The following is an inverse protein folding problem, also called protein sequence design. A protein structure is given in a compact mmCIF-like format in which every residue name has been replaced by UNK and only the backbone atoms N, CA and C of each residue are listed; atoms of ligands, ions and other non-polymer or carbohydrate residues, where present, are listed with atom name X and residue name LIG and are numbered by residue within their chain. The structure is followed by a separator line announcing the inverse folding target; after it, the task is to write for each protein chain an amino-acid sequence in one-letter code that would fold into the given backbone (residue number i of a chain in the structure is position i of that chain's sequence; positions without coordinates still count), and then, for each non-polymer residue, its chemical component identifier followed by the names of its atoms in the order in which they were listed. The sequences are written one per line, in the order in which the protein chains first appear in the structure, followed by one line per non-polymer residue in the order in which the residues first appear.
data_IF_031465611452
#
_entry.id   IF_031465611452
#
_cell.length_a   1.000
_cell.length_b   1.000
_cell.length_c   1.000
_cell.angle_alpha   90.00
_cell.angle_beta   90.00
_cell.angle_gamma   90.00
#
_symmetry.space_group_name_H-M   'P 1'
#
loop_
_entity.id
_entity.type
_entity.pdbx_description
1 polymer ?
#
# COMPACT_ATOMS: atom_id res chain seq x y z
N UNK A 1 41.53 16.97 45.97
CA UNK A 1 41.08 15.69 45.86
C UNK A 1 39.51 15.47 45.85
N UNK A 2 39.24 14.80 44.52
CA UNK A 2 39.48 13.52 43.66
C UNK A 2 39.06 14.05 42.65
N UNK A 3 40.41 12.80 42.15
CA UNK A 3 40.60 12.90 39.91
C UNK A 3 39.83 11.63 39.72
N UNK A 4 38.76 11.75 38.75
CA UNK A 4 39.02 10.51 37.61
C UNK A 4 38.96 10.78 36.58
N UNK A 5 40.02 9.88 35.76
CA UNK A 5 40.65 9.63 34.47
C UNK A 5 39.89 9.68 33.05
N UNK A 6 40.02 10.38 32.20
CA UNK A 6 39.85 10.16 30.54
C UNK A 6 40.20 8.66 30.22
N UNK A 7 39.72 7.80 29.47
CA UNK A 7 40.31 6.38 28.97
C UNK A 7 39.23 6.66 27.31
N UNK A 8 40.55 7.37 26.84
CA UNK A 8 40.55 7.36 25.17
C UNK A 8 41.09 5.80 24.82
N UNK A 9 40.40 4.83 24.15
CA UNK A 9 40.92 3.67 23.22
C UNK A 9 41.15 4.10 21.60
N UNK A 10 42.45 3.93 21.43
CA UNK A 10 42.80 4.09 19.66
C UNK A 10 43.10 2.29 19.16
N UNK A 11 42.13 2.15 18.19
CA UNK A 11 42.54 0.68 17.95
C UNK A 11 43.20 1.01 16.27
N UNK A 12 44.65 1.10 16.33
CA UNK A 12 45.06 1.26 14.86
C UNK A 12 44.79 0.41 13.61
N UNK A 13 45.22 0.31 12.46
CA UNK A 13 44.76 -0.29 11.56
C UNK A 13 46.50 -1.24 11.06
N UNK A 14 46.52 -2.30 10.53
CA UNK A 14 47.50 -3.01 10.40
C UNK A 14 47.98 -3.58 8.96
N UNK A 15 48.09 -2.94 8.20
CA UNK A 15 48.32 -3.66 6.59
C UNK A 15 49.79 -4.05 6.59
N UNK A 16 49.83 -5.44 5.97
CA UNK A 16 51.48 -6.24 5.73
C UNK A 16 51.25 -6.80 4.42
N UNK A 17 52.40 -6.40 3.61
CA UNK A 17 52.26 -6.55 2.45
C UNK A 17 53.96 -7.17 2.53
N UNK A 18 53.61 -8.31 1.21
CA UNK A 18 55.05 -8.84 0.43
C UNK A 18 55.97 -9.94 1.66
N UNK A 19 56.25 -11.17 1.07
CA UNK A 19 57.31 -11.80 0.24
C UNK A 19 57.82 -12.57 -0.56
N UNK A 20 58.03 -13.44 -1.77
CA UNK A 20 58.41 -14.61 -1.77
C UNK A 20 59.75 -14.59 -1.24
N UNK A 21 59.92 -16.51 -1.29
CA UNK A 21 61.58 -16.82 -1.77
C UNK A 21 61.13 -18.33 -2.21
N UNK A 22 62.26 -18.62 -3.16
CA UNK A 22 62.45 -19.57 -3.86
C UNK A 22 63.40 -20.73 -3.37
N UNK A 23 63.18 -22.45 -3.60
CA UNK A 23 65.00 -22.91 -3.15
C UNK A 23 64.21 -24.52 -3.88
N UNK A 24 64.43 -24.88 -4.48
CA UNK A 24 64.47 -26.41 -5.10
C UNK A 24 65.15 -27.67 -4.26
N UNK A 25 64.16 -29.02 -4.31
CA UNK A 25 65.72 -30.33 -4.40
C UNK A 25 64.22 -31.21 -4.44
N UNK A 26 64.91 -32.03 -5.56
CA UNK A 26 64.65 -33.60 -5.98
C UNK A 26 64.00 -34.34 -4.89
N UNK A 27 63.43 -35.36 -5.36
CA UNK A 27 63.27 -36.36 -5.29
C UNK A 27 61.95 -37.40 -6.56
N UNK A 28 62.76 -38.58 -7.39
CA UNK A 28 61.96 -39.28 -8.59
C UNK A 28 61.48 -40.50 -7.88
N UNK A 29 59.94 -40.48 -7.56
CA UNK A 29 59.30 -41.81 -7.98
C UNK A 29 58.61 -42.15 -8.50
N UNK A 30 58.45 -42.82 -9.99
CA UNK A 30 57.42 -43.62 -10.65
C UNK A 30 55.80 -43.96 -9.73
N UNK A 31 55.06 -43.54 -10.04
CA UNK A 31 53.82 -43.77 -10.07
C UNK A 31 52.71 -43.21 -10.94
N UNK A 32 52.22 -44.23 -11.74
CA UNK A 32 50.87 -43.53 -12.86
C UNK A 32 49.53 -43.48 -11.62
N UNK A 33 49.41 -42.06 -11.52
CA UNK A 33 48.28 -41.64 -10.76
C UNK A 33 47.50 -40.99 -12.15
N UNK A 34 46.39 -41.66 -12.66
CA UNK A 34 45.20 -40.91 -13.36
C UNK A 34 44.67 -39.98 -12.21
N UNK A 35 44.70 -38.90 -12.48
CA UNK A 35 44.07 -37.00 -11.62
C UNK A 35 42.60 -37.72 -11.39
N UNK A 36 41.90 -37.31 -10.62
CA UNK A 36 40.77 -37.47 -9.95
C UNK A 36 40.12 -36.25 -10.65
N UNK A 37 39.26 -36.57 -11.94
CA UNK A 37 37.72 -36.09 -12.08
C UNK A 37 37.43 -34.99 -11.00
N UNK A 38 38.17 -33.38 -11.12
CA UNK A 38 37.09 -32.44 -10.12
C UNK A 38 35.45 -32.69 -10.55
N UNK A 39 34.62 -33.32 -9.58
CA UNK A 39 33.57 -33.15 -10.11
C UNK A 39 32.94 -31.61 -9.64
N UNK A 40 33.36 -30.59 -10.72
CA UNK A 40 32.06 -29.36 -11.30
C UNK A 40 30.91 -29.67 -10.56
N UNK A 41 30.67 -29.21 -9.10
CA UNK A 41 29.30 -29.23 -8.50
C UNK A 41 28.80 -28.07 -9.35
N UNK A 42 28.26 -28.26 -10.46
CA UNK A 42 26.74 -27.24 -10.92
C UNK A 42 26.36 -26.55 -9.45
N UNK A 43 26.43 -25.32 -8.97
CA UNK A 43 25.74 -24.81 -8.39
C UNK A 43 24.88 -24.46 -9.29
N UNK A 44 23.56 -24.49 -8.75
CA UNK A 44 21.95 -24.38 -9.41
C UNK A 44 21.84 -22.60 -9.43
N UNK A 45 21.92 -21.86 -10.16
CA UNK A 45 21.25 -20.63 -9.77
C UNK A 45 20.42 -20.15 -8.62
N UNK A 46 20.57 -19.96 -7.66
CA UNK A 46 19.63 -19.34 -6.84
C UNK A 46 18.66 -19.03 -7.69
N UNK A 47 17.20 -19.54 -7.92
CA UNK A 47 16.13 -18.76 -8.21
C UNK A 47 16.20 -17.03 -8.23
N UNK A 48 16.56 -16.27 -9.13
CA UNK A 48 16.48 -14.67 -8.09
C UNK A 48 14.61 -14.95 -8.37
N UNK A 49 14.38 -15.09 -7.32
CA UNK A 49 12.61 -14.52 -6.89
C UNK A 49 12.50 -13.27 -7.98
N UNK A 50 12.36 -13.24 -8.97
CA UNK A 50 11.73 -12.00 -9.71
C UNK A 50 11.32 -11.06 -8.53
N UNK A 51 11.51 -9.83 -8.01
CA UNK A 51 10.82 -8.92 -7.19
C UNK A 51 9.52 -9.05 -7.64
N UNK A 52 8.60 -9.22 -6.97
CA UNK A 52 7.32 -8.94 -7.01
C UNK A 52 6.98 -7.73 -7.67
N UNK A 53 6.32 -6.99 -8.48
CA UNK A 53 5.97 -5.75 -8.94
C UNK A 53 4.86 -5.22 -7.94
N UNK A 54 5.38 -3.92 -7.77
CA UNK A 54 4.05 -3.12 -6.38
C UNK A 54 3.45 -2.24 -7.00
N UNK A 55 2.24 -1.98 -6.40
CA UNK A 55 1.79 -0.21 -6.73
C UNK A 55 1.83 -0.04 -5.70
N UNK A 56 2.65 1.14 -5.20
CA UNK A 56 2.93 2.24 -4.38
C UNK A 56 2.33 3.39 -3.88
N UNK A 57 1.29 3.34 -3.24
CA UNK A 57 0.53 4.76 -3.15
C UNK A 57 0.65 6.05 -1.94
N UNK A 58 1.45 7.07 -2.01
CA UNK A 58 1.24 8.16 -0.94
C UNK A 58 0.38 9.03 -0.68
N UNK A 59 -0.77 8.89 -0.17
CA UNK A 59 -1.79 10.05 -0.11
C UNK A 59 -1.24 10.81 0.79
N UNK A 60 -1.06 12.10 0.81
CA UNK A 60 -0.84 13.30 1.50
C UNK A 60 -2.16 14.32 1.90
N UNK A 61 -2.00 14.07 2.64
CA UNK A 61 -3.98 14.96 3.08
C UNK A 61 -3.64 15.93 3.27
N UNK A 62 -3.65 17.42 3.79
CA UNK A 62 -4.03 18.49 4.35
C UNK A 62 -4.86 18.39 5.31
N UNK A 63 -4.92 18.36 6.29
CA UNK A 63 -5.59 18.11 7.40
C UNK A 63 -6.62 19.79 8.49
N UNK A 64 -6.19 20.35 7.34
CA UNK A 64 -6.02 22.34 7.86
C UNK A 64 -7.60 22.45 8.50
N UNK A 65 -8.02 23.65 8.68
CA UNK A 65 -9.31 23.72 9.32
C UNK A 65 -10.41 23.48 8.17
N UNK A 66 -9.95 24.23 6.96
CA UNK A 66 -11.30 23.95 5.15
C UNK A 66 -11.01 22.24 4.95
N UNK A 67 -10.51 21.26 5.43
CA UNK A 67 -10.11 20.45 4.82
C UNK A 67 -11.33 19.22 5.43
N UNK A 68 -11.91 19.26 5.83
CA UNK A 68 -13.40 18.32 6.69
C UNK A 68 -13.87 17.97 5.12
N UNK A 69 -13.89 18.17 3.94
CA UNK A 69 -14.82 17.54 3.12
C UNK A 69 -13.24 16.93 2.29
N UNK A 70 -12.60 17.43 2.02
CA UNK A 70 -11.06 16.55 1.56
C UNK A 70 -11.01 15.06 1.80
N UNK A 71 -11.30 14.92 3.52
CA UNK A 71 -11.07 13.97 4.67
C UNK A 71 -12.28 12.94 4.53
N UNK A 72 -13.54 13.48 4.14
CA UNK A 72 -14.77 12.94 4.01
C UNK A 72 -14.67 12.08 2.75
N UNK A 73 -14.26 12.76 1.83
CA UNK A 73 -13.93 12.39 -0.13
C UNK A 73 -13.24 11.35 -0.04
N UNK A 74 -11.79 11.40 1.00
CA UNK A 74 -10.97 10.49 0.76
C UNK A 74 -11.43 9.13 1.56
N UNK A 75 -12.36 9.42 3.27
CA UNK A 75 -13.21 8.25 3.77
C UNK A 75 -14.21 7.48 2.62
N UNK A 76 -14.65 8.24 1.61
CA UNK A 76 -15.78 7.82 0.70
C UNK A 76 -14.93 7.18 -0.51
N UNK A 77 -13.89 7.34 -0.94
CA UNK A 77 -13.34 6.73 -1.79
C UNK A 77 -12.06 5.94 -1.88
N UNK A 78 -11.71 5.94 -0.76
CA UNK A 78 -10.53 4.87 -0.07
C UNK A 78 -10.52 3.97 -1.24
N UNK A 79 -11.87 3.12 -0.82
CA UNK A 79 -12.14 1.50 -1.34
C UNK A 79 -12.18 1.50 -2.75
N UNK A 80 -12.53 2.41 -3.60
CA UNK A 80 -12.75 2.74 -4.80
C UNK A 80 -11.60 2.97 -5.49
N UNK A 81 -10.68 3.82 -4.94
CA UNK A 81 -9.04 3.71 -5.05
C UNK A 81 -8.45 2.55 -4.96
N UNK A 82 -8.88 1.65 -3.73
CA UNK A 82 -8.11 0.04 -3.84
C UNK A 82 -8.39 -0.77 -5.12
N UNK A 83 -9.62 -0.89 -5.20
CA UNK A 83 -10.45 -1.53 -6.40
C UNK A 83 -9.94 -1.31 -7.97
N UNK A 84 -9.71 -0.05 -8.25
CA UNK A 84 -8.80 0.59 -9.26
C UNK A 84 -7.61 0.28 -9.41
N UNK A 85 -6.61 0.38 -8.21
CA UNK A 85 -5.29 -0.53 -8.09
C UNK A 85 -5.15 -1.97 -8.01
N UNK A 86 -6.27 -2.66 -7.53
CA UNK A 86 -6.35 -4.34 -7.62
C UNK A 86 -6.92 -4.96 -9.39
N UNK A 87 -7.12 -4.07 -10.42
CA UNK A 87 -7.42 -4.15 -11.58
C UNK A 87 -6.14 -4.31 -12.67
N UNK A 88 -5.36 -3.88 -11.87
CA UNK A 88 -3.92 -3.40 -12.83
C UNK A 88 -3.30 -4.69 -13.14
N UNK A 89 -2.42 -4.62 -14.25
CA UNK A 89 -1.58 -6.15 -14.14
C UNK A 89 -0.64 -5.62 -14.89
N UNK A 90 1.08 -6.14 -14.75
CA UNK A 90 2.60 -5.71 -15.13
C UNK A 90 1.95 -7.73 -15.92
N UNK A 91 2.99 -7.24 -17.16
CA UNK A 91 2.71 -8.65 -17.71
C UNK A 91 2.02 -9.99 -17.86
N UNK A 92 0.46 -9.20 -17.02
CA UNK A 92 -0.63 -10.39 -16.91
C UNK A 92 -0.53 -10.87 -15.39
N UNK A 93 0.54 -10.33 -14.47
CA UNK A 93 0.79 -10.35 -13.11
C UNK A 93 -0.12 -9.26 -12.34
N UNK A 94 -0.94 -9.67 -11.18
CA UNK A 94 -1.64 -8.68 -10.51
C UNK A 94 -0.11 -8.42 -9.13
N UNK A 95 -0.03 -6.74 -9.15
CA UNK A 95 0.80 -6.05 -8.71
C UNK A 95 0.22 -6.27 -6.96
N UNK A 96 1.30 -6.15 -5.74
CA UNK A 96 0.83 -5.80 -4.66
C UNK A 96 0.71 -4.78 -5.07
N UNK A 97 -0.60 -4.31 -3.84
CA UNK A 97 -0.77 -2.81 -3.45
C UNK A 97 -0.47 -2.30 -2.12
N UNK A 98 0.27 -1.41 -1.94
CA UNK A 98 0.67 -0.76 -0.71
C UNK A 98 0.42 0.22 -0.48
N UNK A 99 -0.17 1.21 0.54
CA UNK A 99 -0.93 2.60 0.72
C UNK A 99 -0.18 3.08 1.73
N UNK A 100 0.26 4.18 2.29
CA UNK A 100 0.44 5.27 3.20
C UNK A 100 -0.32 6.41 3.04
N UNK A 101 0.48 6.67 4.55
CA UNK A 101 -1.71 8.04 4.61
C UNK A 101 -0.25 8.81 5.58
N UNK A 102 -0.24 10.32 4.70
CA UNK A 102 0.03 11.18 5.79
C UNK A 102 -0.80 12.63 6.36
N UNK A 103 -0.71 12.97 6.86
CA UNK A 103 -1.75 14.40 7.12
C UNK A 103 -0.68 15.57 7.23
N UNK A 104 -0.75 16.65 6.61
CA UNK A 104 0.16 18.01 6.62
C UNK A 104 -0.93 19.10 7.14
N UNK A 105 -0.50 20.42 7.54
CA UNK A 105 -1.44 21.53 7.51
C UNK A 105 -2.07 21.48 9.07
N UNK A 106 -1.62 20.49 10.05
CA UNK A 106 -2.27 20.80 10.94
C UNK A 106 -1.35 21.17 12.38
N UNK A 107 -1.89 22.03 12.89
CA UNK A 107 -1.04 23.26 14.32
C UNK A 107 -0.85 22.34 15.46
N UNK A 108 -2.15 21.21 15.35
CA UNK A 108 -2.10 19.79 16.33
C UNK A 108 -0.57 18.74 16.12
N UNK A 109 -0.03 19.33 14.68
CA UNK A 109 1.15 18.79 15.10
C UNK A 109 2.61 18.66 15.02
N UNK A 110 2.89 18.40 15.96
CA UNK A 110 4.20 18.55 17.06
C UNK A 110 5.63 18.62 16.21
N UNK A 111 5.22 18.67 14.43
CA UNK A 111 6.36 18.29 14.13
C UNK A 111 6.50 20.04 13.24
N UNK A 112 7.77 20.91 13.17
CA UNK A 112 8.44 22.01 12.66
C UNK A 112 7.66 22.19 11.57
N UNK A 113 7.32 21.27 10.54
CA UNK A 113 6.92 21.55 9.68
C UNK A 113 5.06 21.11 9.63
N UNK A 114 5.04 20.56 10.53
CA UNK A 114 3.38 20.20 10.63
C UNK A 114 3.09 18.85 9.26
N UNK A 115 3.96 17.88 9.96
CA UNK A 115 4.03 16.79 8.88
C UNK A 115 3.60 15.76 9.93
N UNK A 116 3.03 14.69 9.34
CA UNK A 116 2.80 13.54 10.32
C UNK A 116 2.65 12.20 9.26
N UNK A 117 3.73 11.66 9.40
CA UNK A 117 3.55 10.11 8.69
C UNK A 117 2.41 9.00 9.45
N UNK A 118 1.07 9.12 9.00
CA UNK A 118 0.20 8.44 9.69
C UNK A 118 0.26 7.35 9.48
N UNK A 119 0.55 6.55 8.54
CA UNK A 119 0.68 4.97 8.16
C UNK A 119 2.23 5.27 7.25
N UNK A 120 3.18 3.93 7.21
CA UNK A 120 3.90 3.92 6.68
C UNK A 120 3.12 2.69 5.29
N UNK A 121 4.15 2.55 4.30
CA UNK A 121 3.45 2.31 2.88
C UNK A 121 2.97 0.26 3.63
N UNK A 122 1.56 -0.08 3.56
CA UNK A 122 1.51 -0.97 3.96
C UNK A 122 0.41 -1.61 3.11
N UNK A 123 0.23 -3.02 3.61
CA UNK A 123 -0.83 -4.40 3.15
C UNK A 123 -1.77 -4.11 3.70
N UNK A 124 -1.78 -3.22 5.14
CA UNK A 124 -3.34 -3.63 6.09
C UNK A 124 -3.95 -2.58 5.60
N UNK A 125 -4.91 -2.92 4.55
CA UNK A 125 -5.73 -1.44 3.81
C UNK A 125 -6.93 -1.29 5.38
N UNK A 126 -6.72 -2.04 6.13
CA UNK A 126 -8.04 -1.72 7.59
C UNK A 126 -7.03 -0.76 8.36
N UNK A 127 -5.56 -1.10 8.21
CA UNK A 127 -4.73 0.05 9.44
C UNK A 127 -5.16 1.43 8.93
N UNK A 128 -5.09 1.26 7.25
CA UNK A 128 -5.11 2.57 6.26
C UNK A 128 -6.09 3.06 6.87
N UNK A 129 -7.58 2.46 6.68
CA UNK A 129 -8.73 3.05 6.87
C UNK A 129 -9.05 3.37 8.02
N UNK A 130 -8.25 2.38 8.77
CA UNK A 130 -8.95 3.04 10.81
C UNK A 130 -8.62 4.18 11.13
N UNK A 131 -6.75 4.73 10.72
CA UNK A 131 -6.23 5.91 10.82
C UNK A 131 -6.74 6.67 9.45
N UNK A 132 -7.61 6.58 8.83
CA UNK A 132 -8.11 8.01 7.89
C UNK A 132 -8.96 8.49 8.47
N UNK A 133 -10.04 7.51 9.01
CA UNK A 133 -11.46 7.85 9.80
C UNK A 133 -11.07 8.53 10.92
N UNK A 134 -9.76 8.01 11.75
CA UNK A 134 -9.48 9.28 12.39
C UNK A 134 -8.70 10.14 12.90
N UNK A 135 -8.37 10.78 11.37
CA UNK A 135 -8.34 12.29 11.00
C UNK A 135 -8.89 13.14 11.47
N UNK A 136 -8.70 14.25 11.82
CA UNK A 136 -9.27 15.71 12.26
C UNK A 136 -8.43 16.40 11.73
N UNK A 137 -9.64 17.72 11.53
CA UNK A 137 -8.94 18.94 11.27
C UNK A 137 -8.57 19.92 12.25
N UNK A 138 -7.56 20.16 12.17
CA UNK A 138 -7.08 21.50 13.01
C UNK A 138 -5.93 22.27 12.24
N UNK A 139 -6.70 23.63 12.09
CA UNK A 139 -6.16 24.54 11.49
C UNK A 139 -4.47 24.52 11.73
N UNK A 140 -3.57 25.50 10.48
CA UNK A 140 -1.98 25.25 10.21
C UNK A 140 -1.22 25.61 8.90
N UNK A 141 -0.23 25.91 8.80
CA UNK A 141 0.53 26.51 7.23
C UNK A 141 0.67 24.90 6.55
N UNK A 142 0.12 25.05 5.59
CA UNK A 142 0.59 23.73 4.42
C UNK A 142 2.10 24.12 3.62
N UNK A 143 2.88 22.93 3.88
CA UNK A 143 4.34 22.74 3.65
C UNK A 143 4.13 21.71 2.69
N UNK A 144 3.73 21.86 1.17
CA UNK A 144 3.41 21.12 0.16
C UNK A 144 5.31 20.21 0.23
N UNK A 145 6.31 20.93 0.27
CA UNK A 145 8.08 20.93 -0.53
C UNK A 145 8.27 20.30 0.89
N UNK A 146 7.93 20.29 2.00
CA UNK A 146 8.05 19.63 3.46
C UNK A 146 7.11 18.20 3.66
N UNK A 147 6.10 17.91 3.21
CA UNK A 147 5.59 16.76 2.79
C UNK A 147 6.08 15.64 2.06
N UNK A 148 6.06 16.34 0.19
CA UNK A 148 6.62 15.23 -0.47
C UNK A 148 8.11 14.87 -0.23
N UNK A 149 9.10 16.14 0.02
CA UNK A 149 10.44 15.12 1.02
C UNK A 149 10.46 14.48 1.54
N UNK A 150 9.60 14.17 2.68
CA UNK A 150 9.46 13.53 3.85
C UNK A 150 8.80 11.92 2.89
N UNK A 151 7.87 12.09 2.32
CA UNK A 151 7.21 10.94 1.59
C UNK A 151 8.42 10.42 1.19
N UNK A 152 9.11 11.43 0.19
CA UNK A 152 9.86 10.50 -1.30
C UNK A 152 11.18 9.89 -0.23
N UNK A 153 11.22 10.30 0.71
CA UNK A 153 12.70 10.00 1.78
C UNK A 153 12.80 8.68 2.79
N UNK A 154 11.64 8.98 3.24
CA UNK A 154 11.55 8.02 4.65
C UNK A 154 10.35 7.17 4.19
N UNK A 155 9.35 7.01 3.10
CA UNK A 155 8.70 5.51 2.99
C UNK A 155 9.67 5.03 2.18
N UNK A 156 9.34 2.99 2.66
CA UNK A 156 10.20 2.58 1.79
C UNK A 156 9.70 1.86 0.58
N UNK A 157 10.26 3.32 0.09
CA UNK A 157 10.14 2.72 -1.54
C UNK A 157 10.71 1.71 -2.35
N UNK A 158 9.75 0.69 -2.98
CA UNK A 158 10.20 0.01 -3.66
C UNK A 158 11.67 -0.22 -4.56
N UNK A 159 12.18 -0.94 -4.97
CA UNK A 159 13.96 -0.67 -5.64
C UNK A 159 13.61 -1.27 -7.27
N UNK A 160 12.46 -1.87 -7.49
CA UNK A 160 12.36 -2.35 -8.39
C UNK A 160 11.55 -1.02 -9.46
N UNK A 161 12.21 -1.01 -10.63
CA UNK A 161 11.81 0.00 -11.41
C UNK A 161 10.60 -0.38 -12.24
N UNK A 162 10.25 -1.58 -12.58
CA UNK A 162 8.76 -1.61 -12.57
C UNK A 162 7.86 -1.28 -12.08
N UNK A 163 7.93 -1.06 -10.63
CA UNK A 163 6.85 -0.70 -9.76
C UNK A 163 6.40 0.83 -9.63
N UNK A 164 5.17 0.94 -10.18
CA UNK A 164 4.72 2.20 -10.20
C UNK A 164 4.65 2.64 -9.00
N UNK A 165 5.12 4.42 -7.93
CA UNK A 165 4.84 5.14 -7.10
C UNK A 165 4.45 5.82 -7.45
N UNK A 166 3.55 6.61 -6.54
CA UNK A 166 2.58 7.47 -6.71
C UNK A 166 2.67 8.68 -5.40
N UNK A 167 2.90 9.42 -5.25
CA UNK A 167 2.36 10.57 -4.57
C UNK A 167 1.08 11.62 -4.71
N UNK A 168 0.04 11.74 -4.05
CA UNK A 168 -1.27 12.12 -4.42
C UNK A 168 -0.96 13.18 -3.52
N UNK A 169 -0.80 14.60 -3.53
CA UNK A 169 -0.84 15.44 -2.64
C UNK A 169 -1.96 15.96 -2.65
N UNK A 170 -3.13 16.95 -1.50
CA UNK A 170 -4.57 17.70 -2.06
C UNK A 170 -4.27 17.94 -0.64
N UNK A 171 -4.94 19.79 -0.90
CA UNK A 171 -4.88 20.71 0.04
C UNK A 171 -5.19 22.01 -0.79
N UNK A 172 -5.21 22.99 -0.21
CA UNK A 172 -6.26 24.39 -0.51
C UNK A 172 -5.64 26.01 -0.58
N UNK A 173 -4.04 25.56 -0.29
CA UNK A 173 -3.41 26.72 -0.13
C UNK A 173 -1.96 26.88 -0.59
N UNK A 174 -1.32 28.12 -1.34
CA UNK A 174 -0.18 27.84 -2.29
C UNK A 174 0.88 27.14 -2.00
N UNK A 175 1.25 26.36 -3.35
CA UNK A 175 2.18 24.86 -3.17
C UNK A 175 3.29 24.95 -3.10
N UNK A 176 3.98 26.51 -2.73
CA UNK A 176 5.46 27.02 -2.76
C UNK A 176 5.58 27.12 -0.88
N UNK A 177 4.51 27.27 -0.20
CA UNK A 177 4.67 27.51 1.00
C UNK A 177 5.74 26.79 2.09
N UNK A 178 6.49 27.38 3.00
CA UNK A 178 7.28 27.06 3.51
C UNK A 178 8.65 27.02 3.33
N UNK A 179 9.90 26.36 3.75
CA UNK A 179 11.50 26.79 3.76
C UNK A 179 11.98 25.92 2.32
N UNK A 180 11.33 24.49 2.43
CA UNK A 180 11.23 23.35 1.21
C UNK A 180 10.75 23.67 -0.05
N UNK A 181 12.05 23.98 -0.85
CA UNK A 181 11.60 24.63 -2.52
C UNK A 181 11.19 23.39 -2.97
N UNK A 182 9.68 23.64 -3.49
CA UNK A 182 9.13 22.25 -3.62
C UNK A 182 9.68 21.50 -5.43
N UNK A 183 10.21 22.56 -5.84
CA UNK A 183 11.11 21.62 -7.39
C UNK A 183 12.55 21.28 -7.65
N UNK A 184 12.74 21.82 -6.37
CA UNK A 184 13.96 20.45 -5.87
C UNK A 184 13.81 19.22 -5.65
N UNK A 185 12.36 19.31 -4.93
CA UNK A 185 11.93 17.55 -3.74
C UNK A 185 11.39 16.85 -4.81
N UNK A 186 10.62 17.45 -5.53
CA UNK A 186 9.79 16.61 -6.42
C UNK A 186 10.99 16.52 -7.34
N UNK A 187 11.74 17.29 -8.52
CA UNK A 187 12.82 16.59 -9.26
C UNK A 187 13.65 15.23 -8.49
N UNK A 188 13.83 15.78 -7.38
CA UNK A 188 14.69 14.42 -6.13
C UNK A 188 13.78 12.88 -6.49
N UNK A 189 12.09 13.16 -5.81
CA UNK A 189 11.73 12.14 -5.98
C UNK A 189 11.06 11.32 -7.46
N UNK A 190 11.49 12.19 -8.75
CA UNK A 190 11.23 11.76 -10.08
C UNK A 190 12.65 10.88 -10.31
N UNK A 191 13.74 11.64 -9.67
CA UNK A 191 15.14 10.90 -10.29
C UNK A 191 14.79 9.11 -9.67
N UNK A 192 13.87 9.20 -8.57
CA UNK A 192 13.28 7.66 -8.12
C UNK A 192 12.46 6.97 -8.76
N UNK A 193 11.79 7.42 -9.92
CA UNK A 193 10.83 7.07 -10.01
C UNK A 193 9.45 7.13 -9.46
N UNK A 194 9.33 8.50 -8.87
CA UNK A 194 7.93 8.49 -8.14
C UNK A 194 7.53 9.40 -8.58
N UNK A 195 5.84 9.41 -9.11
CA UNK A 195 5.62 10.40 -9.81
C UNK A 195 4.43 11.21 -8.35
N UNK A 196 4.71 12.68 -8.76
CA UNK A 196 3.86 13.11 -7.96
C UNK A 196 2.51 13.98 -8.69
N UNK A 197 1.49 13.40 -7.87
CA UNK A 197 0.32 14.17 -8.88
C UNK A 197 -0.17 15.11 -7.72
N UNK A 198 -1.14 16.45 -7.73
CA UNK A 198 -1.47 17.33 -7.69
C UNK A 198 -2.89 17.69 -7.35
N UNK A 199 -3.76 17.55 -6.58
CA UNK A 199 -5.01 17.86 -6.09
C UNK A 199 -5.30 18.96 -4.98
N UNK A 200 -5.75 19.90 -6.06
CA UNK A 200 -5.99 21.38 -5.95
C UNK A 200 -7.74 21.18 -5.19
N UNK A 201 -8.12 21.59 -3.62
CA UNK A 201 -9.34 21.76 -3.43
C UNK A 201 -9.83 23.36 -3.47
N UNK A 202 -10.29 23.46 -4.72
CA UNK A 202 -10.95 24.75 -5.13
C UNK A 202 -10.85 25.06 -6.45
N UNK A 203 -10.94 26.39 -6.75
CA UNK A 203 -10.98 26.59 -8.30
C UNK A 203 -9.43 26.01 -8.98
N UNK A 204 -10.40 25.98 -10.29
CA UNK A 204 -8.76 24.94 -11.29
C UNK A 204 -8.03 26.47 -11.50
N UNK A 205 -8.46 27.66 -11.93
CA UNK A 205 -7.33 28.54 -12.45
C UNK A 205 -6.54 29.15 -11.43
N UNK A 206 -7.29 29.44 -9.96
CA UNK A 206 -6.30 29.60 -8.65
C UNK A 206 -5.17 28.40 -8.22
N UNK A 207 -5.49 27.11 -8.36
CA UNK A 207 -4.82 26.24 -8.18
C UNK A 207 -3.74 26.11 -9.06
N UNK A 208 -4.08 26.80 -10.34
CA UNK A 208 -2.48 27.18 -11.64
C UNK A 208 -1.74 28.14 -11.06
N UNK A 209 -2.83 29.51 -10.50
CA UNK A 209 -1.96 30.52 -10.16
C UNK A 209 -0.71 30.44 -8.76
N UNK A 210 -1.57 29.22 -7.95
CA UNK A 210 -0.86 28.91 -6.91
C UNK A 210 -0.19 27.75 -6.62
N UNK A 211 0.61 27.53 -8.02
CA UNK A 211 1.59 26.53 -8.79
C UNK A 211 1.22 24.94 -8.26
N UNK A 212 -0.04 24.63 -8.20
CA UNK A 212 -0.25 23.39 -8.34
C UNK A 212 -0.11 22.44 -9.12
N UNK A 213 0.09 22.69 -10.24
CA UNK A 213 -0.09 22.37 -11.52
C UNK A 213 1.20 22.01 -12.01
N UNK A 214 2.14 23.20 -11.31
CA UNK A 214 3.62 23.12 -11.45
C UNK A 214 4.20 21.83 -11.29
N UNK A 215 3.88 22.25 -10.01
CA UNK A 215 4.48 21.00 -9.12
C UNK A 215 3.78 19.23 -9.62
N UNK A 216 2.65 19.18 -9.97
CA UNK A 216 2.66 17.42 -10.92
C UNK A 216 3.41 17.80 -12.27
N UNK A 217 3.48 18.90 -12.80
CA UNK A 217 4.25 18.72 -14.49
C UNK A 217 5.61 18.89 -13.88
N UNK A 218 6.35 19.14 -13.08
CA UNK A 218 7.79 18.73 -12.59
C UNK A 218 8.03 17.04 -11.86
N UNK A 219 6.81 16.48 -11.57
CA UNK A 219 6.57 15.17 -11.03
C UNK A 219 6.67 14.09 -12.19
N UNK A 220 6.02 14.52 -13.33
CA UNK A 220 5.56 13.71 -14.81
C UNK A 220 4.00 13.27 -13.85
N UNK A 221 3.55 13.59 -13.19
CA UNK A 221 1.89 13.38 -12.89
C UNK A 221 1.00 14.27 -13.29
N UNK A 222 -0.16 14.43 -12.26
CA UNK A 222 -1.05 14.83 -12.80
C UNK A 222 -1.38 16.01 -12.01
N UNK A 223 -2.04 16.95 -12.97
CA UNK A 223 -3.41 17.95 -11.73
C UNK A 223 -4.49 18.05 -11.66
N UNK A 224 -5.00 17.93 -10.85
CA UNK A 224 -6.34 18.04 -10.72
C UNK A 224 -7.02 19.28 -9.78
N UNK A 225 -8.06 20.00 -10.17
CA UNK A 225 -9.20 20.51 -9.36
C UNK A 225 -10.38 19.94 -8.13
N UNK A 226 -10.74 19.66 -7.40
CA UNK A 226 -11.47 19.50 -7.01
C UNK A 226 -12.71 20.22 -5.91
N UNK A 227 -14.05 20.23 -5.86
CA UNK A 227 -14.58 20.99 -4.92
C UNK A 227 -14.79 19.76 -3.95
N UNK A 228 -13.82 20.24 -2.85
CA UNK A 228 -13.76 19.31 -1.33
C UNK A 228 -14.86 19.15 -0.63
N UNK A 229 -16.02 19.92 -0.66
CA UNK A 229 -17.42 19.95 -0.17
C UNK A 229 -18.24 19.46 -0.99
N UNK A 230 -18.19 19.21 -2.44
CA UNK A 230 -19.02 18.64 -3.19
C UNK A 230 -18.85 17.04 -2.62
N UNK A 231 -20.59 16.78 -2.63
CA UNK A 231 -21.01 15.37 -1.77
C UNK A 231 -20.70 14.07 -3.33
N UNK A 232 -20.18 13.54 -2.74
CA UNK A 232 -19.98 12.09 -3.42
C UNK A 232 -21.51 11.81 -4.05
N UNK A 233 -21.91 11.36 -5.61
CA UNK A 233 -22.84 11.00 -6.20
C UNK A 233 -22.56 9.22 -5.79
N UNK A 234 -24.01 8.97 -5.07
CA UNK A 234 -23.97 7.77 -5.30
C UNK A 234 -25.29 6.76 -6.01
N UNK A 235 -24.88 5.92 -6.96
CA UNK A 235 -25.97 5.19 -7.40
C UNK A 235 -26.20 3.91 -6.99
N UNK A 236 -27.12 3.71 -6.28
CA UNK A 236 -27.73 2.67 -5.63
C UNK A 236 -27.75 1.43 -6.93
N UNK A 237 -27.78 0.33 -6.58
CA UNK A 237 -27.62 -0.71 -7.80
C UNK A 237 -28.50 -1.95 -7.20
N UNK A 238 -29.13 -2.35 -8.23
CA UNK A 238 -29.87 -3.71 -7.81
C UNK A 238 -28.90 -5.24 -7.38
N UNK A 239 -27.71 -4.93 -7.28
CA UNK A 239 -27.10 -5.90 -7.15
C UNK A 239 -25.96 -5.85 -5.71
N UNK A 240 -26.27 -4.22 -4.68
CA UNK A 240 -25.85 -3.92 -3.73
C UNK A 240 -26.28 -4.35 -2.42
N UNK A 241 -27.57 -4.89 -2.72
CA UNK A 241 -27.82 -6.02 -1.09
C UNK A 241 -26.79 -7.16 -1.17
N UNK A 242 -27.22 -7.71 -2.29
CA UNK A 242 -26.46 -9.32 -2.64
C UNK A 242 -24.90 -9.31 -2.49
N UNK A 243 -24.34 -8.13 -2.68
CA UNK A 243 -23.01 -7.70 -2.32
C UNK A 243 -22.99 -7.78 -0.90
N UNK A 244 -23.73 -7.29 0.28
CA UNK A 244 -23.58 -7.10 1.15
C UNK A 244 -23.80 -8.33 1.85
N UNK A 245 -24.35 -8.97 1.35
CA UNK A 245 -24.93 -10.41 1.77
C UNK A 245 -24.00 -11.36 1.93
N UNK A 246 -22.85 -11.54 0.53
CA UNK A 246 -21.43 -11.56 0.54
C UNK A 246 -20.71 -10.93 1.53
N UNK A 247 -20.52 -9.70 2.27
CA UNK A 247 -19.72 -9.28 2.80
C UNK A 247 -19.79 -10.08 4.03
N UNK A 248 -21.32 -10.55 4.74
CA UNK A 248 -21.43 -11.19 6.01
C UNK A 248 -20.88 -12.22 5.88
N UNK A 249 -21.06 -13.18 4.68
CA UNK A 249 -20.65 -15.02 4.41
C UNK A 249 -18.95 -14.73 4.39
N UNK A 250 -18.55 -13.61 3.93
CA UNK A 250 -16.87 -13.60 3.48
C UNK A 250 -16.12 -13.63 5.16
N UNK A 251 -16.91 -12.84 6.01
CA UNK A 251 -16.39 -12.30 6.91
C UNK A 251 -16.09 -13.56 7.98
N UNK A 252 -17.36 -14.90 7.60
CA UNK A 252 -17.85 -15.92 8.43
C UNK A 252 -16.66 -17.03 8.04
N UNK A 253 -15.48 -16.63 6.81
CA UNK A 253 -14.66 -17.45 6.48
C UNK A 253 -13.48 -17.05 7.45
N UNK A 254 -12.99 -16.01 7.90
CA UNK A 254 -12.14 -15.67 8.66
C UNK A 254 -11.86 -16.57 9.86
N UNK A 255 -10.46 -16.75 9.94
CA UNK A 255 -10.28 -17.90 11.11
C UNK A 255 -8.76 -17.24 11.81
N UNK A 256 -9.20 -16.39 12.74
CA UNK A 256 -8.19 -15.53 13.52
C UNK A 256 -6.82 -16.84 13.67
N UNK A 257 -5.71 -16.29 14.40
CA UNK A 257 -4.47 -16.59 14.61
C UNK A 257 -3.19 -16.38 15.74
N UNK A 258 -2.84 -16.56 16.79
CA UNK A 258 -2.01 -15.78 17.17
C UNK A 258 -2.54 -14.35 18.26
N UNK A 259 -1.85 -14.08 18.98
CA UNK A 259 -1.94 -13.17 19.93
C UNK A 259 -2.64 -11.75 19.67
N UNK A 260 -2.69 -11.22 18.46
CA UNK A 260 -3.43 -10.15 18.24
C UNK A 260 -4.19 -10.59 17.07
N UNK A 261 -4.77 -11.86 16.50
CA UNK A 261 -5.66 -12.40 15.92
C UNK A 261 -6.95 -11.83 16.17
N UNK A 262 -7.41 -11.81 17.32
CA UNK A 262 -8.55 -11.37 17.72
C UNK A 262 -9.26 -9.70 17.45
N UNK A 263 -8.23 -9.31 17.70
CA UNK A 263 -7.87 -7.98 17.49
C UNK A 263 -8.01 -7.32 15.77
N UNK A 264 -6.86 -7.68 15.29
CA UNK A 264 -7.06 -7.47 13.86
C UNK A 264 -8.67 -8.19 13.08
N UNK A 265 -9.17 -8.94 13.34
CA UNK A 265 -10.31 -9.75 13.05
C UNK A 265 -11.73 -8.52 13.15
N UNK A 266 -11.47 -7.95 14.77
CA UNK A 266 -12.39 -7.16 15.15
C UNK A 266 -12.10 -5.22 14.33
N UNK A 267 -10.85 -5.36 14.00
CA UNK A 267 -10.41 -4.45 13.08
C UNK A 267 -11.07 -4.23 11.62
N UNK A 268 -10.99 -5.18 11.10
CA UNK A 268 -12.22 -5.76 9.88
C UNK A 268 -13.23 -5.46 10.12
N UNK A 269 -13.64 -5.93 11.04
CA UNK A 269 -15.63 -5.93 11.04
C UNK A 269 -15.38 -4.38 11.54
N UNK A 270 -14.70 -3.35 12.20
CA UNK A 270 -15.23 -2.18 12.58
C UNK A 270 -15.24 -1.56 11.19
N UNK A 271 -14.26 -1.55 10.08
CA UNK A 271 -13.66 -1.04 8.88
C UNK A 271 -14.90 -1.34 8.22
N UNK A 272 -15.72 -2.12 8.19
CA UNK A 272 -16.80 -2.59 7.61
C UNK A 272 -17.95 -1.66 7.84
N UNK A 273 -18.09 -1.67 9.28
CA UNK A 273 -19.31 -0.70 10.21
C UNK A 273 -18.55 0.67 9.83
N UNK A 274 -17.74 1.48 9.47
CA UNK A 274 -16.97 2.55 9.01
C UNK A 274 -17.35 2.81 7.57
N UNK A 275 -17.13 1.85 6.90
CA UNK A 275 -17.77 1.68 5.34
C UNK A 275 -18.97 2.23 5.20
N UNK A 276 -20.04 1.34 6.25
CA UNK A 276 -21.24 1.31 5.64
C UNK A 276 -21.91 2.63 6.45
N UNK A 277 -21.30 3.36 7.60
CA UNK A 277 -21.89 4.71 8.27
C UNK A 277 -21.49 6.06 7.19
N UNK A 278 -20.09 5.55 6.23
CA UNK A 278 -20.20 6.44 5.26
C UNK A 278 -21.28 6.48 4.08
N UNK A 279 -21.47 5.21 3.81
CA UNK A 279 -22.80 4.86 2.87
C UNK A 279 -22.80 3.50 2.63
N UNK A 280 -24.03 3.58 1.92
CA UNK A 280 -23.95 2.13 1.27
C UNK A 280 -23.30 1.57 -0.20
N UNK A 281 -23.15 2.13 -0.88
CA UNK A 281 -22.15 2.34 -1.76
C UNK A 281 -20.61 2.22 -1.27
N UNK A 282 -20.07 3.11 -0.19
CA UNK A 282 -18.92 2.51 0.18
C UNK A 282 -18.39 1.26 0.99
N UNK A 283 -19.64 0.89 2.22
CA UNK A 283 -19.28 -0.88 2.23
C UNK A 283 -19.06 -1.60 0.89
N UNK A 284 -20.36 -1.43 -0.34
CA UNK A 284 -19.82 -2.33 -1.37
C UNK A 284 -18.54 -2.65 -1.91
N UNK A 285 -17.85 -0.96 -1.90
CA UNK A 285 -16.92 -0.88 -2.52
C UNK A 285 -16.13 -1.62 -1.79
N UNK A 286 -15.93 -1.82 -0.66
CA UNK A 286 -15.21 -2.38 0.31
C UNK A 286 -15.17 -3.89 0.57
N UNK A 287 -16.17 -4.37 0.34
CA UNK A 287 -17.13 -5.51 0.19
C UNK A 287 -15.99 -5.94 -1.35
N UNK A 288 -15.92 -5.16 -2.24
CA UNK A 288 -15.22 -5.89 -3.42
C UNK A 288 -13.70 -5.24 -3.43
N UNK A 289 -13.24 -4.57 -2.37
CA UNK A 289 -11.62 -5.04 -1.79
C UNK A 289 -11.03 -5.77 -1.15
N UNK A 290 -12.17 -6.61 -0.50
CA UNK A 290 -11.79 -7.96 0.07
C UNK A 290 -11.86 -8.94 -0.39
N UNK A 291 -12.79 -8.74 -1.55
CA UNK A 291 -12.66 -9.74 -2.01
C UNK A 291 -11.42 -10.07 -2.71
N UNK A 292 -10.53 -9.24 -3.13
CA UNK A 292 -9.47 -8.97 -4.20
C UNK A 292 -8.22 -9.45 -3.69
N UNK A 293 -7.42 -10.72 -3.78
CA UNK A 293 -6.38 -11.24 -2.99
C UNK A 293 -5.17 -11.24 -3.40
N UNK A 294 -4.79 -9.41 -4.01
CA UNK A 294 -3.59 -8.68 -4.73
C UNK A 294 -3.88 -7.59 -3.58
N UNK A 295 -4.52 -6.86 -3.17
CA UNK A 295 -4.23 -5.74 -2.18
C UNK A 295 -4.75 -6.57 -0.74
N UNK A 296 -5.75 -7.55 -0.55
CA UNK A 296 -6.31 -7.18 0.91
C UNK A 296 -5.88 -9.28 1.03
N UNK A 297 -4.62 -8.98 2.01
CA UNK A 297 -3.44 -10.19 2.02
C UNK A 297 -3.70 -9.97 3.61
N UNK A 298 -4.40 -11.46 4.50
CA UNK A 298 -4.40 -11.28 5.67
C UNK A 298 -3.70 -12.32 6.62
N UNK A 299 -2.61 -12.61 5.93
CA UNK A 299 -1.72 -13.70 6.11
C UNK A 299 -1.07 -13.92 7.45
N UNK A 300 -0.70 -13.03 7.88
CA UNK A 300 0.02 -12.35 9.85
C UNK A 300 -1.48 -12.62 10.88
N UNK A 301 -2.50 -13.12 10.24
CA UNK A 301 -3.61 -12.85 11.60
C UNK A 301 -4.58 -13.59 11.07
N UNK A 302 -4.96 -14.39 9.76
CA UNK A 302 -5.86 -14.87 9.11
C UNK A 302 -4.95 -16.43 9.12
N UNK A 303 -5.72 -17.21 9.10
CA UNK A 303 -5.15 -18.93 9.22
C UNK A 303 -5.55 -19.27 7.99
N UNK A 304 -6.79 -19.01 7.34
CA UNK A 304 -6.60 -19.65 5.74
C UNK A 304 -5.92 -18.66 4.78
N UNK A 305 -5.51 -17.32 5.10
CA UNK A 305 -4.72 -16.53 3.95
C UNK A 305 -2.93 -17.67 4.44
N UNK A 306 -2.92 -17.35 5.88
CA UNK A 306 -1.59 -17.83 6.24
C UNK A 306 -1.62 -19.21 5.47
N UNK A 307 -2.14 -20.30 5.48
CA UNK A 307 -2.15 -21.53 5.06
C UNK A 307 -2.19 -21.49 3.60
N UNK A 308 -2.89 -20.88 2.61
CA UNK A 308 -2.71 -20.63 0.96
C UNK A 308 -1.50 -20.44 0.86
N UNK A 309 -0.73 -19.76 1.45
CA UNK A 309 0.90 -18.65 1.20
C UNK A 309 1.79 -19.87 1.72
N UNK A 310 1.33 -21.08 3.01
CA UNK A 310 2.20 -21.69 2.88
C UNK A 310 1.52 -22.94 3.98
N UNK A 311 1.30 -24.43 3.19
CA UNK A 311 0.36 -25.22 3.52
C UNK A 311 1.30 -25.89 5.15
N UNK A 312 2.29 -25.89 5.66
CA UNK A 312 2.94 -26.60 6.35
C UNK A 312 2.62 -25.81 7.80
N UNK A 313 2.31 -24.66 7.51
CA UNK A 313 1.83 -23.93 8.97
C UNK A 313 0.54 -24.10 10.12
N UNK A 314 -0.09 -24.86 9.64
CA UNK A 314 -0.89 -25.86 10.43
C UNK A 314 -0.10 -26.75 11.24
N UNK A 315 0.78 -27.33 10.76
CA UNK A 315 1.81 -28.31 11.69
C UNK A 315 2.46 -27.19 12.73
N UNK A 316 2.46 -26.08 12.53
CA UNK A 316 3.73 -24.84 13.48
C UNK A 316 2.47 -24.13 14.43
N UNK A 317 1.42 -23.69 14.10
CA UNK A 317 0.32 -22.96 14.52
C UNK A 317 0.28 -24.07 16.26
N UNK A 318 0.11 -23.13 17.12
CA UNK A 318 0.23 -23.19 18.65
C UNK A 318 -1.53 -23.50 18.99
N UNK A 319 -1.99 -24.72 19.20
CA UNK A 319 -3.05 -25.04 19.95
C UNK A 319 -3.98 -23.29 21.02
N UNK A 320 -2.85 -22.60 21.73
CA UNK A 320 -3.07 -21.67 22.54
C UNK A 320 -3.34 -20.42 21.79
N UNK A 321 -2.73 -20.34 19.97
CA UNK A 321 -3.20 -19.44 19.50
C UNK A 321 -4.28 -19.54 18.69
N UNK A 322 -4.85 -20.90 18.19
CA UNK A 322 -6.32 -20.84 18.00
C UNK A 322 -7.13 -20.30 18.37
N UNK A 323 -8.80 -20.01 17.97
CA UNK A 323 -9.56 -19.29 18.16
C UNK A 323 -10.76 -20.38 19.02
N UNK A 324 -11.60 -20.40 19.88
CA UNK A 324 -11.78 -20.84 20.85
C UNK A 324 -12.94 -21.62 20.54
N UNK A 325 -12.91 -21.90 19.57
CA UNK A 325 -13.91 -23.03 18.53
C UNK A 325 -12.73 -24.22 17.87
N UNK A 326 -11.67 -23.93 17.55
CA UNK A 326 -10.64 -24.38 17.61
C UNK A 326 -9.66 -24.84 18.29
N UNK A 327 -9.30 -24.31 19.79
CA UNK A 327 -8.68 -25.48 20.79
C UNK A 327 -9.29 -26.57 21.37
N UNK A 328 -8.33 -27.37 21.33
CA UNK A 328 -8.38 -29.00 21.62
C UNK A 328 -9.18 -29.69 20.32
N UNK A 329 -8.85 -29.21 19.01
CA UNK A 329 -9.40 -30.05 18.28
C UNK A 329 -7.78 -30.22 17.40
N UNK A 330 -7.69 -31.81 16.79
CA UNK A 330 -6.38 -31.93 16.32
C UNK A 330 -5.96 -31.04 14.89
N UNK A 331 -4.47 -31.75 14.78
CA UNK A 331 -4.33 -30.64 13.32
C UNK A 331 -4.85 -31.06 12.50
N UNK A 332 -5.06 -32.13 11.64
CA UNK A 332 -6.28 -33.02 11.06
C UNK A 332 -7.93 -32.17 11.06
N UNK A 333 -8.14 -31.91 12.04
CA UNK A 333 -10.07 -31.15 12.20
C UNK A 333 -9.14 -29.70 11.74
N UNK A 334 -8.60 -29.13 12.73
CA UNK A 334 -8.17 -27.55 12.19
C UNK A 334 -7.78 -27.44 10.64
N UNK A 335 -7.05 -28.58 9.60
CA UNK A 335 -7.00 -28.50 8.37
C UNK A 335 -8.30 -28.51 7.56
N UNK A 336 -9.02 -29.31 8.24
CA UNK A 336 -10.51 -29.86 7.40
C UNK A 336 -11.23 -28.61 7.54
N UNK A 337 -11.25 -27.72 8.69
CA UNK A 337 -12.02 -26.52 9.02
C UNK A 337 -11.51 -25.46 8.33
N UNK A 338 -9.79 -25.09 8.01
CA UNK A 338 -9.20 -24.37 7.04
C UNK A 338 -9.59 -24.54 4.90
N UNK A 339 -9.73 -25.79 5.43
CA UNK A 339 -9.82 -26.43 3.59
C UNK A 339 -11.40 -25.73 3.25
N UNK A 340 -12.27 -26.17 4.11
CA UNK A 340 -14.02 -25.78 3.99
C UNK A 340 -13.97 -24.38 4.37
N UNK A 341 -13.09 -23.33 4.85
CA UNK A 341 -13.51 -21.75 4.84
C UNK A 341 -12.87 -21.32 3.59
N UNK A 342 -11.26 -21.96 3.03
CA UNK A 342 -10.77 -21.67 1.77
C UNK A 342 -12.06 -21.82 0.56
N UNK A 343 -12.72 -22.74 0.32
CA UNK A 343 -13.22 -23.28 -0.47
C UNK A 343 -14.82 -22.72 -0.54
N UNK A 344 -15.19 -22.12 0.90
CA UNK A 344 -16.26 -21.26 0.91
C UNK A 344 -16.32 -19.65 0.32
N UNK A 345 -14.73 -19.54 1.18
CA UNK A 345 -14.29 -18.12 0.57
C UNK A 345 -13.98 -17.34 -1.35
N UNK A 346 -13.76 -19.01 -1.97
CA UNK A 346 -13.38 -18.68 -3.35
C UNK A 346 -15.00 -18.70 -4.35
N UNK A 347 -16.15 -19.36 -3.36
CA UNK A 347 -16.79 -19.52 -3.76
C UNK A 347 -17.62 -17.74 -3.72
N UNK A 348 -17.47 -17.33 -2.52
CA UNK A 348 -17.76 -15.96 -2.14
C UNK A 348 -17.22 -15.01 -2.63
N UNK A 349 -15.95 -14.75 -2.96
CA UNK A 349 -15.23 -14.03 -3.70
C UNK A 349 -15.24 -14.00 -5.34
N UNK A 350 -15.36 -15.42 -5.73
CA UNK A 350 -16.25 -15.51 -7.34
C UNK A 350 -17.31 -14.89 -7.24
N UNK A 351 -18.57 -14.77 -6.74
CA UNK A 351 -19.59 -14.42 -6.78
C UNK A 351 -19.86 -12.52 -6.29
N UNK A 352 -18.96 -12.15 -5.51
CA UNK A 352 -18.66 -10.79 -5.36
C UNK A 352 -18.02 -10.29 -6.72
N UNK A 353 -17.18 -10.77 -7.37
CA UNK A 353 -16.64 -10.21 -8.56
C UNK A 353 -17.71 -10.12 -9.75
N UNK A 354 -18.01 -11.24 -10.08
CA UNK A 354 -19.23 -11.51 -10.95
C UNK A 354 -20.37 -10.29 -11.08
N UNK A 355 -21.06 -9.92 -9.21
CA UNK A 355 -21.87 -8.91 -9.12
C UNK A 355 -20.82 -7.46 -9.57
N UNK A 356 -19.90 -7.21 -8.67
CA UNK A 356 -19.01 -5.96 -8.76
C UNK A 356 -18.78 -5.47 -10.72
N UNK A 357 -18.52 -6.32 -11.69
CA UNK A 357 -18.45 -6.08 -12.44
C UNK A 357 -20.40 -5.83 -13.41
N UNK A 358 -21.03 -5.88 -12.88
CA UNK A 358 -22.28 -6.01 -13.59
C UNK A 358 -22.65 -4.46 -12.71
N UNK A 359 -22.22 -4.48 -11.26
CA UNK A 359 -22.63 -2.91 -10.71
C UNK A 359 -21.98 -2.13 -11.92
N UNK A 360 -20.79 -2.06 -12.02
CA UNK A 360 -20.01 -1.14 -12.75
C UNK A 360 -20.97 -0.76 -14.08
N UNK A 361 -21.30 -1.80 -14.66
CA UNK A 361 -21.76 -1.35 -16.03
C UNK A 361 -23.28 -0.81 -15.72
N UNK A 362 -24.24 -1.08 -14.46
CA UNK A 362 -25.12 -0.23 -14.01
C UNK A 362 -24.41 1.19 -13.88
N UNK A 363 -23.92 1.34 -13.37
CA UNK A 363 -23.18 2.69 -12.52
C UNK A 363 -22.46 3.47 -14.15
N UNK A 364 -21.72 2.72 -14.82
CA UNK A 364 -21.25 3.17 -16.02
C UNK A 364 -22.98 3.74 -16.88
N UNK A 365 -23.93 3.16 -16.73
CA UNK A 365 -25.20 3.20 -17.69
C UNK A 365 -25.85 4.52 -17.37
N UNK A 366 -26.22 4.87 -15.98
CA UNK A 366 -27.14 5.50 -15.32
C UNK A 366 -26.07 7.11 -15.33
N UNK A 367 -24.95 6.73 -14.82
CA UNK A 367 -24.12 8.25 -15.06
C UNK A 367 -24.33 8.77 -16.67
N UNK A 368 -23.89 7.95 -17.71
CA UNK A 368 -24.04 8.21 -18.94
C UNK A 368 -25.15 9.07 -19.60
N UNK A 369 -26.61 8.55 -18.94
CA UNK A 369 -28.23 9.10 -18.71
C UNK A 369 -28.48 10.65 -18.39
N UNK A 370 -27.62 10.71 -16.81
CA UNK A 370 -27.64 11.79 -16.31
C UNK A 370 -26.43 13.07 -17.10
N UNK A 371 -26.16 12.75 -18.04
CA UNK A 371 -25.00 13.55 -18.77
C UNK A 371 -23.32 13.51 -17.84
N UNK A 372 -22.28 13.68 -18.39
CA UNK A 372 -21.22 13.59 -17.35
C UNK A 372 -21.44 15.03 -16.44
N UNK A 373 -21.87 15.02 -15.90
CA UNK A 373 -21.35 15.89 -14.52
C UNK A 373 -20.61 15.31 -14.24
N UNK A 374 -19.29 16.20 -14.54
CA UNK A 374 -17.85 15.98 -14.20
C UNK A 374 -17.75 17.16 -13.21
N UNK A 375 -18.46 16.74 -12.47
CA UNK A 375 -18.09 16.77 -10.56
C UNK A 375 -16.85 16.00 -10.21
N UNK A 376 -15.58 16.32 -10.69
CA UNK A 376 -14.24 15.48 -10.17
C UNK A 376 -14.10 15.69 -9.21
N UNK A 377 -14.71 14.49 -7.88
CA UNK A 377 -13.88 14.02 -6.69
C UNK A 377 -12.51 13.30 -6.42
N UNK A 378 -11.72 13.77 -5.44
CA UNK A 378 -11.01 13.15 -4.76
C UNK A 378 -10.73 11.24 -5.51
N UNK A 379 -11.59 10.97 -5.89
CA UNK A 379 -11.32 9.54 -6.30
C UNK A 379 -11.41 9.02 -7.82
N UNK A 380 -12.28 10.05 -8.21
CA UNK A 380 -11.99 10.14 -9.93
C UNK A 380 -10.92 11.05 -10.48
N UNK A 381 -10.05 11.80 -9.73
CA UNK A 381 -9.16 12.17 -9.93
C UNK A 381 -7.84 11.09 -9.99
N UNK A 382 -8.28 10.69 -8.82
CA UNK A 382 -6.98 10.03 -8.42
C UNK A 382 -6.95 8.00 -9.40
N UNK A 383 -8.18 7.84 -9.73
CA UNK A 383 -8.51 7.01 -10.58
C UNK A 383 -7.80 7.34 -12.54
N UNK A 384 -8.49 8.35 -12.35
CA UNK A 384 -7.99 9.12 -13.81
C UNK A 384 -6.46 9.09 -13.96
N UNK A 385 -6.03 9.44 -13.28
CA UNK A 385 -4.62 10.03 -13.22
C UNK A 385 -3.95 8.23 -12.89
N UNK A 386 -4.37 7.60 -11.97
CA UNK A 386 -4.07 5.84 -11.97
C UNK A 386 -3.65 5.49 -13.26
N UNK A 387 -5.08 5.12 -14.10
CA UNK A 387 -5.26 4.48 -15.08
C UNK A 387 -4.27 5.41 -16.35
N UNK A 388 -4.06 6.06 -16.85
CA UNK A 388 -2.97 6.94 -17.76
C UNK A 388 -1.60 6.47 -16.91
N UNK A 389 -1.42 6.91 -16.05
CA UNK A 389 0.24 6.43 -15.67
C UNK A 389 0.33 4.63 -15.87
N UNK A 390 -0.33 4.30 -15.40
CA UNK A 390 -0.49 2.36 -15.49
C UNK A 390 -0.48 1.96 -16.70
N UNK A 391 -1.25 2.94 -18.21
CA UNK A 391 -0.69 2.55 -19.44
C UNK A 391 0.71 3.22 -19.92
N UNK A 392 1.36 4.15 -19.52
CA UNK A 392 2.86 4.53 -19.25
C UNK A 392 3.60 3.72 -19.15
N UNK A 393 3.36 3.16 -17.68
CA UNK A 393 4.29 2.39 -17.32
C UNK A 393 3.96 0.55 -17.53
N UNK A 394 3.85 0.35 -18.40
CA UNK A 394 2.54 -1.02 -19.25
C UNK A 394 2.11 -2.14 -18.37
N UNK A 395 1.50 -1.19 -17.38
CA UNK A 395 0.12 -1.87 -16.89
C UNK A 395 -1.17 -2.10 -17.82
N UNK A 396 -1.83 -3.12 -17.64
CA UNK A 396 -3.16 -3.34 -18.34
C UNK A 396 -4.29 -3.51 -17.46
N UNK A 397 -5.40 -3.28 -17.90
CA UNK A 397 -6.73 -3.78 -17.07
C UNK A 397 -6.61 -5.44 -17.30
#
# INVERSE_FOLDING_TARGET
MTTFKILTLSVGTLALLSAQKSGENLMCSKGRHVPPTENLTLVEPSKITAKENKIQVALLLDTSNSMDGLIDQAKSRLWNIVNTLTTLKYNGKAPQVEIALYEYGNDGISDENYIRQVTPLTQDLDLVSEKLFALRTNGGNEFCGAVIRDASMNLNWDSNENSMKLIYIAGNEPFDQGRVNYKNVISDAKRKNIYTNTIFCGNRDEGIGTFWQNGATLGDGKYFNIDSDQKVIYIETPYDVRISECNAKLNDTYIYYGSHGSEFKNKQMLQDKNAEIQSASNAVERTVAKSKKNAYKNDHWDLVDRVEKDKNFISEVKESELPAELKGKSKEEVKKAVVQKSAEREKIQKEIEALSIKRQEYIDKEMKKRGNSDADDLGKAIENSVLELAKKNGYSI
#
